data_IF_703979867438
#
_entry.id   IF_703979867438
#
_cell.length_a   1.000
_cell.length_b   1.000
_cell.length_c   1.000
_cell.angle_alpha   90.00
_cell.angle_beta   90.00
_cell.angle_gamma   90.00
#
_symmetry.space_group_name_H-M   'P 1'
#
loop_
_entity.id
_entity.type
_entity.pdbx_description
1 polymer ?
#
# COMPACT_ATOMS: atom_id res chain seq x y z
N UNK A 1 -41.78 -28.13 -32.48
CA UNK A 1 -40.92 -27.63 -32.49
C UNK A 1 -40.38 -26.20 -32.19
N UNK A 2 -40.40 -26.23 -30.79
CA UNK A 2 -40.26 -24.93 -29.62
C UNK A 2 -38.83 -24.44 -30.09
N UNK A 3 -38.40 -23.68 -31.07
CA UNK A 3 -37.00 -23.25 -31.47
C UNK A 3 -36.47 -22.43 -30.18
N UNK A 4 -36.40 -22.69 -29.01
CA UNK A 4 -35.85 -21.92 -27.73
C UNK A 4 -34.64 -20.65 -28.34
N UNK A 5 -35.09 -19.47 -28.34
CA UNK A 5 -34.61 -18.32 -29.55
C UNK A 5 -33.27 -17.86 -27.80
N UNK A 6 -32.24 -18.04 -28.45
CA UNK A 6 -31.27 -17.85 -27.46
C UNK A 6 -30.68 -16.67 -27.81
N UNK A 7 -31.22 -15.27 -26.61
CA UNK A 7 -30.83 -14.22 -26.86
C UNK A 7 -30.08 -13.85 -25.99
N UNK A 8 -28.29 -13.51 -26.66
CA UNK A 8 -27.41 -12.69 -25.66
C UNK A 8 -27.65 -11.19 -24.95
N UNK A 9 -27.16 -11.13 -24.01
CA UNK A 9 -27.55 -10.26 -23.31
C UNK A 9 -26.28 -9.42 -23.42
N UNK A 10 -25.88 -8.16 -23.18
CA UNK A 10 -24.51 -7.32 -23.18
C UNK A 10 -24.33 -7.16 -21.21
N UNK A 11 -23.83 -8.08 -20.65
CA UNK A 11 -23.81 -7.66 -19.10
C UNK A 11 -22.70 -6.32 -18.64
N UNK A 12 -21.67 -6.40 -18.99
CA UNK A 12 -20.24 -5.31 -18.81
C UNK A 12 -19.12 -5.45 -19.85
N UNK A 13 -18.61 -4.08 -20.03
CA UNK A 13 -17.22 -4.48 -20.20
C UNK A 13 -16.84 -5.96 -19.91
N UNK A 14 -15.59 -6.62 -20.40
CA UNK A 14 -14.68 -7.35 -19.90
C UNK A 14 -14.18 -7.25 -18.41
N UNK A 15 -14.86 -8.33 -17.67
CA UNK A 15 -14.08 -8.12 -16.33
C UNK A 15 -13.86 -9.83 -16.05
N UNK A 16 -12.76 -9.82 -15.37
CA UNK A 16 -11.87 -11.17 -15.19
C UNK A 16 -12.23 -11.56 -13.32
N UNK A 17 -12.68 -12.86 -13.71
CA UNK A 17 -12.05 -13.08 -11.89
C UNK A 17 -11.24 -13.91 -11.61
N UNK A 18 -10.21 -13.37 -11.39
CA UNK A 18 -8.75 -13.93 -11.20
C UNK A 18 -8.05 -14.55 -10.16
N UNK A 19 -8.72 -14.40 -8.71
CA UNK A 19 -8.70 -15.39 -7.87
C UNK A 19 -9.31 -15.03 -6.70
N UNK A 20 -9.66 -16.05 -5.58
CA UNK A 20 -10.28 -15.62 -3.96
C UNK A 20 -9.14 -15.26 -3.85
N UNK A 21 -9.69 -14.12 -2.79
CA UNK A 21 -9.01 -13.16 -1.80
C UNK A 21 -9.58 -13.68 -0.57
N UNK A 22 -8.42 -13.42 0.94
CA UNK A 22 -8.56 -13.36 1.84
C UNK A 22 -7.74 -12.68 2.67
N UNK A 23 -7.80 -12.27 3.85
CA UNK A 23 -7.08 -11.81 5.03
C UNK A 23 -6.64 -12.68 5.46
N UNK A 24 -5.95 -12.17 6.20
CA UNK A 24 -4.10 -12.85 6.51
C UNK A 24 -4.41 -14.23 7.44
N UNK A 25 -5.61 -14.13 8.09
CA UNK A 25 -6.39 -14.80 9.24
C UNK A 25 -7.22 -15.52 8.49
N UNK A 26 -7.56 -15.68 7.36
CA UNK A 26 -8.55 -16.35 6.64
C UNK A 26 -10.13 -16.11 7.04
N UNK A 27 -10.21 -14.99 7.36
CA UNK A 27 -11.55 -14.07 7.38
C UNK A 27 -11.44 -13.26 5.92
N UNK A 28 -13.05 -12.67 5.78
CA UNK A 28 -12.87 -11.50 5.10
C UNK A 28 -12.77 -11.72 3.27
N UNK A 29 -13.29 -12.80 2.95
CA UNK A 29 -13.51 -13.72 1.62
C UNK A 29 -13.52 -12.51 0.90
N UNK A 30 -13.04 -13.03 -0.88
CA UNK A 30 -13.34 -11.80 -1.87
C UNK A 30 -13.14 -12.48 -3.34
N UNK A 31 -13.22 -11.84 -4.21
CA UNK A 31 -12.64 -12.00 -5.36
C UNK A 31 -11.83 -11.08 -5.86
N UNK A 32 -10.73 -11.14 -6.35
CA UNK A 32 -10.01 -10.63 -6.86
C UNK A 32 -10.48 -10.02 -8.75
N UNK A 33 -10.85 -9.48 -8.89
CA UNK A 33 -11.53 -8.55 -10.18
C UNK A 33 -10.56 -8.16 -11.00
N UNK A 34 -10.35 -8.18 -12.11
CA UNK A 34 -9.67 -7.13 -13.20
C UNK A 34 -10.41 -7.02 -14.37
N UNK A 35 -9.85 -5.56 -14.82
CA UNK A 35 -10.35 -5.00 -15.86
C UNK A 35 -9.44 -3.66 -16.72
N UNK A 36 -9.93 -3.72 -17.89
CA UNK A 36 -9.09 -2.12 -18.61
C UNK A 36 -9.93 -0.84 -18.11
N UNK A 37 -9.42 0.35 -17.43
CA UNK A 37 -10.24 1.15 -17.15
C UNK A 37 -10.59 2.17 -19.05
N UNK A 38 -11.23 3.07 -19.12
CA UNK A 38 -11.55 4.09 -20.14
C UNK A 38 -10.25 4.39 -20.63
N UNK A 39 -9.01 4.23 -20.02
CA UNK A 39 -7.78 4.90 -20.72
C UNK A 39 -6.66 3.52 -21.10
N UNK A 40 -7.46 2.35 -20.88
CA UNK A 40 -6.43 0.97 -21.09
C UNK A 40 -5.42 0.54 -19.86
N UNK A 41 -5.63 0.98 -19.00
CA UNK A 41 -4.55 1.18 -17.80
C UNK A 41 -5.37 -0.32 -17.23
N UNK A 42 -4.85 -1.21 -16.95
CA UNK A 42 -5.21 -2.84 -16.43
C UNK A 42 -5.65 -2.55 -14.52
N UNK A 43 -6.71 -2.28 -14.41
CA UNK A 43 -7.46 -2.11 -13.06
C UNK A 43 -7.52 -3.44 -12.23
N UNK A 44 -7.20 -3.51 -10.96
CA UNK A 44 -7.46 -4.74 -9.86
C UNK A 44 -8.41 -4.09 -8.70
N UNK A 45 -9.33 -5.10 -8.17
CA UNK A 45 -9.81 -4.35 -6.96
C UNK A 45 -10.19 -6.42 -6.45
N UNK A 46 -9.80 -6.33 -5.05
CA UNK A 46 -9.95 -7.41 -4.25
C UNK A 46 -11.76 -6.95 -3.46
N UNK A 47 -12.67 -7.71 -4.34
CA UNK A 47 -14.11 -7.41 -4.19
C UNK A 47 -14.59 -8.23 -2.62
N UNK A 48 -14.86 -7.81 -2.05
CA UNK A 48 -15.62 -8.48 -0.54
C UNK A 48 -16.51 -9.63 -1.24
N UNK A 49 -16.71 -10.45 -0.54
CA UNK A 49 -17.86 -11.36 -1.19
C UNK A 49 -19.14 -10.55 -0.56
N UNK A 50 -19.13 -10.44 0.65
CA UNK A 50 -20.67 -9.52 1.13
C UNK A 50 -21.22 -8.98 0.50
N UNK A 51 -20.38 -7.67 -0.71
CA UNK A 51 -21.00 -6.63 -1.35
C UNK A 51 -21.74 -7.91 -2.32
N UNK A 52 -22.25 -8.91 -2.73
CA UNK A 52 -23.28 -9.37 -2.86
C UNK A 52 -24.56 -10.15 -2.56
N UNK A 53 -24.21 -9.84 -0.83
CA UNK A 53 -25.79 -9.79 -0.29
C UNK A 53 -26.60 -9.29 0.11
N UNK A 54 -26.55 -7.76 -0.93
CA UNK A 54 -27.31 -6.71 -1.37
C UNK A 54 -28.25 -6.94 -2.41
N UNK A 55 -28.25 -5.75 -3.28
CA UNK A 55 -28.28 -5.32 -4.36
C UNK A 55 -27.44 -5.32 -5.97
N UNK A 56 -25.92 -5.29 -5.13
CA UNK A 56 -24.69 -4.92 -5.87
C UNK A 56 -24.65 -3.81 -6.57
N UNK A 57 -25.19 -2.85 -5.57
CA UNK A 57 -25.02 -1.24 -6.31
C UNK A 57 -23.14 -0.81 -5.36
N UNK A 58 -23.01 -0.84 -4.81
CA UNK A 58 -21.83 -0.74 -4.35
C UNK A 58 -20.82 -1.23 -5.25
N UNK A 59 -21.29 -2.54 -5.81
CA UNK A 59 -19.91 -3.27 -6.49
C UNK A 59 -19.67 -2.65 -7.74
N UNK A 60 -21.20 -2.00 -8.24
CA UNK A 60 -20.97 -1.42 -9.61
C UNK A 60 -20.73 -0.21 -9.49
N UNK A 61 -21.15 0.68 -8.57
CA UNK A 61 -20.26 2.04 -8.13
C UNK A 61 -19.05 1.92 -8.36
N UNK A 62 -18.35 1.07 -7.52
CA UNK A 62 -17.03 0.86 -7.76
C UNK A 62 -16.16 0.97 -9.01
N UNK A 63 -16.79 -0.49 -9.65
CA UNK A 63 -16.36 -0.65 -10.91
C UNK A 63 -16.68 0.54 -11.53
N UNK A 64 -17.61 1.04 -11.68
CA UNK A 64 -17.60 2.22 -12.71
C UNK A 64 -16.55 3.68 -12.27
N UNK A 65 -16.49 3.94 -10.98
CA UNK A 65 -15.33 5.43 -11.05
C UNK A 65 -14.14 4.91 -10.76
N UNK A 66 -13.93 3.55 -10.60
CA UNK A 66 -12.70 3.23 -11.32
C UNK A 66 -12.30 2.73 -12.87
N UNK A 67 -13.51 3.08 -14.07
CA UNK A 67 -13.64 3.20 -15.39
C UNK A 67 -13.29 1.87 -15.45
N UNK A 68 -14.71 1.18 -15.23
CA UNK A 68 -15.34 0.14 -15.74
C UNK A 68 -16.61 0.76 -16.70
N UNK A 69 -16.14 0.40 -18.61
CA UNK A 69 -16.44 1.32 -19.01
C UNK A 69 -18.07 1.21 -19.48
N UNK A 70 -18.34 0.27 -19.31
CA UNK A 70 -19.68 -0.41 -19.72
C UNK A 70 -20.36 -1.15 -18.42
N UNK A 71 -21.91 -0.98 -17.83
CA UNK A 71 -22.61 -1.87 -17.05
C UNK A 71 -24.10 -1.81 -17.52
N UNK A 72 -24.38 -2.75 -17.44
CA UNK A 72 -26.05 -3.25 -18.35
C UNK A 72 -26.55 -2.54 -16.60
N UNK A 73 -28.12 -1.61 -17.48
CA UNK A 73 -28.94 -1.02 -16.11
C UNK A 73 -29.82 -2.08 -15.79
N UNK A 74 -30.15 -3.23 -16.78
CA UNK A 74 -31.23 -4.08 -16.78
C UNK A 74 -31.16 -4.85 -15.31
N UNK A 75 -32.12 -5.06 -14.80
CA UNK A 75 -32.61 -5.91 -13.53
C UNK A 75 -31.97 -6.97 -13.57
N UNK A 76 -32.25 -7.90 -14.62
CA UNK A 76 -31.95 -9.63 -14.89
C UNK A 76 -30.02 -9.26 -15.50
N UNK A 77 -29.62 -8.58 -15.70
CA UNK A 77 -28.52 -7.89 -16.74
C UNK A 77 -27.14 -8.09 -15.13
N UNK A 78 -28.15 -6.94 -14.66
CA UNK A 78 -27.24 -7.00 -12.59
C UNK A 78 -27.27 -8.45 -11.99
N UNK A 79 -28.21 -9.10 -12.26
CA UNK A 79 -28.72 -10.13 -11.70
C UNK A 79 -27.19 -11.10 -11.78
N UNK A 80 -26.87 -11.70 -13.13
CA UNK A 80 -26.01 -12.22 -14.08
C UNK A 80 -24.98 -11.65 -13.91
N UNK A 81 -24.39 -10.46 -13.59
CA UNK A 81 -23.28 -10.02 -13.00
C UNK A 81 -22.53 -10.73 -11.47
N UNK A 82 -23.87 -10.31 -10.69
CA UNK A 82 -23.38 -11.02 -9.32
C UNK A 82 -23.42 -12.50 -9.06
N UNK A 83 -24.34 -13.16 -10.07
CA UNK A 83 -24.18 -14.46 -10.71
C UNK A 83 -22.48 -15.00 -10.97
N UNK A 84 -22.35 -14.59 -11.97
CA UNK A 84 -21.14 -14.51 -12.49
C UNK A 84 -19.83 -14.49 -11.72
N UNK A 85 -19.88 -13.50 -10.78
CA UNK A 85 -19.07 -13.27 -9.48
C UNK A 85 -19.05 -14.27 -8.62
N UNK A 86 -20.43 -14.68 -8.15
CA UNK A 86 -20.35 -15.91 -6.91
C UNK A 86 -19.74 -16.81 -7.66
N UNK A 87 -20.67 -17.42 -8.98
CA UNK A 87 -19.73 -18.67 -9.60
C UNK A 87 -18.53 -19.04 -9.32
N UNK A 88 -18.53 -18.23 -10.08
CA UNK A 88 -16.43 -18.25 -10.26
C UNK A 88 -15.49 -18.60 -9.33
N UNK A 89 -14.92 -19.91 -9.24
CA UNK A 89 -14.25 -20.23 -8.31
C UNK A 89 -12.48 -20.23 -8.81
N UNK A 90 -12.00 -19.82 -9.14
CA UNK A 90 -10.52 -19.59 -9.37
C UNK A 90 -9.76 -20.36 -8.60
N UNK A 91 -8.48 -21.18 -9.14
CA UNK A 91 -7.64 -21.64 -8.21
C UNK A 91 -6.75 -21.03 -7.29
N UNK A 92 -6.39 -19.95 -7.83
CA UNK A 92 -5.48 -19.00 -7.37
C UNK A 92 -6.06 -18.44 -6.30
N UNK A 93 -5.14 -18.19 -4.91
CA UNK A 93 -5.74 -17.72 -4.01
C UNK A 93 -4.99 -16.60 -3.31
N UNK A 94 -5.31 -15.63 -3.04
CA UNK A 94 -4.61 -14.61 -3.00
C UNK A 94 -4.92 -13.61 -1.30
N UNK A 95 -3.84 -13.87 -0.54
CA UNK A 95 -3.88 -12.97 0.87
C UNK A 95 -4.04 -11.17 0.60
N UNK A 96 -4.65 -10.57 1.02
CA UNK A 96 -4.71 -8.87 1.21
C UNK A 96 -4.13 -8.74 2.35
N UNK A 97 -3.62 -7.78 2.35
CA UNK A 97 -2.64 -6.84 3.35
C UNK A 97 -3.26 -5.38 3.03
N UNK A 98 -3.06 -4.76 4.57
CA UNK A 98 -3.35 -3.50 4.67
C UNK A 98 -2.06 -2.90 4.78
N UNK A 99 -1.22 -2.77 4.56
CA UNK A 99 -0.02 -2.36 4.77
C UNK A 99 1.06 -2.29 4.40
N UNK A 100 2.30 -1.74 3.88
CA UNK A 100 3.38 -2.01 3.02
C UNK A 100 4.41 -3.13 3.89
N UNK A 101 5.26 -3.30 3.89
CA UNK A 101 6.58 -3.86 4.05
C UNK A 101 6.35 -5.39 4.24
N UNK A 102 7.31 -6.16 4.89
CA UNK A 102 7.32 -7.55 5.16
C UNK A 102 5.72 -8.31 5.68
N UNK A 103 5.37 -8.78 4.55
CA UNK A 103 4.77 -9.97 4.35
C UNK A 103 4.94 -12.10 4.28
N UNK A 104 4.92 -12.49 5.36
CA UNK A 104 5.95 -13.42 5.06
C UNK A 104 7.15 -13.68 4.53
N UNK A 105 7.44 -13.99 3.41
CA UNK A 105 8.93 -14.08 2.89
C UNK A 105 8.59 -13.17 1.19
N UNK A 106 7.41 -12.06 1.45
CA UNK A 106 7.38 -11.40 0.33
C UNK A 106 7.39 -9.78 0.86
N UNK A 107 8.19 -8.73 0.01
CA UNK A 107 7.54 -7.08 0.59
C UNK A 107 6.83 -6.71 -0.40
N UNK A 108 5.89 -6.04 0.22
CA UNK A 108 4.82 -5.45 -0.07
C UNK A 108 5.23 -3.80 -0.39
N UNK A 109 5.04 -3.03 -1.54
CA UNK A 109 5.22 -1.77 -2.17
C UNK A 109 3.64 -1.50 -2.66
N UNK A 110 3.64 0.01 -2.60
CA UNK A 110 2.27 0.64 -3.31
C UNK A 110 1.99 -0.04 -4.73
N UNK A 111 2.97 -0.54 -5.29
CA UNK A 111 2.66 -0.95 -6.97
C UNK A 111 3.27 -1.89 -7.08
N UNK A 112 4.09 -2.63 -6.17
CA UNK A 112 4.98 -3.62 -6.59
C UNK A 112 4.83 -4.75 -5.52
N UNK A 113 4.87 -6.38 -5.43
CA UNK A 113 5.12 -7.30 -4.55
C UNK A 113 6.58 -7.49 -5.05
N UNK A 114 7.53 -7.68 -4.17
CA UNK A 114 8.89 -8.20 -3.93
C UNK A 114 8.92 -9.67 -3.67
N UNK A 115 9.52 -10.83 -4.32
CA UNK A 115 9.70 -12.43 -3.84
C UNK A 115 8.87 -12.98 -5.24
N UNK A 116 9.75 -14.72 -4.09
CA UNK A 116 9.06 -15.62 -4.71
C UNK A 116 7.41 -15.92 -4.55
N UNK A 117 6.63 -15.52 -3.60
CA UNK A 117 5.43 -15.73 -3.80
C UNK A 117 4.74 -14.25 -3.86
N UNK A 118 5.05 -13.31 -5.08
CA UNK A 118 4.89 -12.26 -4.84
C UNK A 118 3.49 -12.40 -5.33
N UNK A 119 2.99 -13.06 -6.23
CA UNK A 119 1.47 -13.62 -6.83
C UNK A 119 0.85 -13.75 -5.54
N UNK A 120 1.07 -14.39 -4.71
CA UNK A 120 -0.12 -14.43 -3.71
C UNK A 120 -0.47 -13.40 -2.03
N UNK A 121 0.13 -12.29 -2.73
CA UNK A 121 -0.12 -11.48 -2.06
C UNK A 121 -0.58 -9.71 -2.76
N UNK A 122 -1.83 -9.44 -2.62
CA UNK A 122 -1.87 -7.81 -2.74
C UNK A 122 -2.42 -6.90 -1.42
N UNK A 123 -1.76 -5.78 -1.75
CA UNK A 123 -1.78 -4.56 -1.00
C UNK A 123 -3.73 -3.93 -1.21
N UNK A 124 -4.05 -3.67 -0.19
CA UNK A 124 -5.43 -3.18 -0.28
C UNK A 124 -5.57 -1.97 0.66
N UNK A 125 -5.74 -0.94 -0.02
CA UNK A 125 -5.66 0.12 0.66
C UNK A 125 -6.97 0.77 0.61
N UNK A 126 -7.74 1.79 1.48
CA UNK A 126 -9.15 1.99 1.46
C UNK A 126 -8.97 3.29 0.86
N UNK A 127 -7.76 3.86 0.04
CA UNK A 127 -7.43 4.80 -1.05
C UNK A 127 -6.51 4.78 -2.01
N UNK A 128 -6.65 5.44 -3.08
CA UNK A 128 -5.36 5.00 -4.30
C UNK A 128 -4.32 5.99 -3.34
N UNK A 129 -3.43 6.07 -2.80
CA UNK A 129 -2.79 7.44 -2.21
C UNK A 129 -1.17 6.99 -3.02
N UNK A 130 -0.77 7.90 -3.36
CA UNK A 130 0.66 8.24 -4.09
C UNK A 130 1.72 7.56 -3.74
N UNK A 131 2.58 6.96 -4.79
CA UNK A 131 3.67 6.18 -4.70
C UNK A 131 4.44 6.72 -3.28
N UNK A 132 5.04 6.09 -2.70
CA UNK A 132 5.85 6.79 -1.29
C UNK A 132 7.21 6.90 -1.78
N UNK A 133 7.80 4.98 -2.38
CA UNK A 133 8.46 4.63 -2.85
C UNK A 133 8.91 5.32 -4.21
N UNK A 134 9.64 5.49 -4.71
CA UNK A 134 10.13 6.08 -6.25
C UNK A 134 11.76 5.46 -7.10
N UNK A 135 11.70 5.11 -7.56
CA UNK A 135 12.85 5.05 -8.89
C UNK A 135 13.09 6.08 -9.91
N UNK A 136 14.37 6.64 -9.61
CA UNK A 136 15.12 7.45 -10.75
C UNK A 136 16.52 7.66 -10.82
N UNK A 137 16.86 7.23 -12.48
CA UNK A 137 17.87 6.92 -12.22
C UNK A 137 18.83 5.09 -12.52
N UNK A 138 20.33 4.99 -11.99
CA UNK A 138 20.35 4.06 -11.54
C UNK A 138 21.16 3.68 -10.42
N UNK A 139 21.44 2.37 -9.86
CA UNK A 139 22.43 2.60 -8.90
C UNK A 139 23.84 2.95 -8.56
N UNK A 140 23.99 2.85 -9.79
CA UNK A 140 25.59 3.07 -10.43
C UNK A 140 25.68 4.75 -10.45
N UNK A 141 24.38 5.56 -10.93
CA UNK A 141 24.55 6.94 -10.87
C UNK A 141 24.12 7.64 -9.38
N UNK A 142 23.42 6.54 -8.79
CA UNK A 142 23.42 6.79 -7.10
C UNK A 142 24.72 6.82 -6.40
N UNK A 143 25.26 5.90 -6.59
CA UNK A 143 26.95 5.66 -5.99
C UNK A 143 27.44 6.63 -6.41
N UNK A 144 27.80 6.84 -7.69
CA UNK A 144 28.40 8.33 -8.33
C UNK A 144 27.97 9.95 -7.51
N UNK A 145 27.05 9.86 -7.93
CA UNK A 145 26.43 11.23 -7.36
C UNK A 145 26.26 11.79 -5.95
N UNK A 146 25.71 10.82 -4.98
CA UNK A 146 25.53 10.33 -3.74
C UNK A 146 26.14 9.83 -2.58
N UNK A 147 26.17 8.48 -3.25
CA UNK A 147 26.81 7.75 -2.32
C UNK A 147 28.44 7.69 -2.06
N UNK A 148 28.68 8.29 -2.56
CA UNK A 148 30.17 8.85 -3.01
C UNK A 148 30.79 9.39 -1.40
N UNK A 149 29.82 10.47 -1.12
CA UNK A 149 30.14 11.68 -0.21
C UNK A 149 29.98 11.20 0.95
N UNK A 150 29.39 9.96 1.28
CA UNK A 150 29.46 9.02 2.49
C UNK A 150 30.70 8.38 2.68
N UNK A 151 31.78 8.30 1.75
CA UNK A 151 32.67 7.79 2.44
C UNK A 151 33.81 9.05 3.39
N UNK A 152 34.25 8.26 4.44
CA UNK A 152 35.17 9.58 5.12
C UNK A 152 33.85 10.45 5.89
N UNK A 153 32.59 10.51 5.37
CA UNK A 153 31.11 11.22 6.44
C UNK A 153 30.80 10.29 7.48
N UNK A 154 31.10 10.28 8.42
CA UNK A 154 30.17 9.30 9.41
C UNK A 154 29.14 9.75 9.47
N UNK A 155 28.72 10.70 9.05
CA UNK A 155 27.05 11.04 9.72
C UNK A 155 26.33 10.69 8.47
N UNK A 156 26.79 11.17 6.98
CA UNK A 156 26.04 10.70 6.04
C UNK A 156 26.43 9.04 5.67
N UNK A 157 27.07 7.99 6.13
CA UNK A 157 27.04 6.87 5.93
C UNK A 157 26.08 6.36 7.09
N UNK A 158 26.46 6.73 8.34
CA UNK A 158 25.56 6.05 9.08
C UNK A 158 24.01 6.36 9.05
N UNK A 159 23.46 7.74 8.62
CA UNK A 159 22.33 8.09 8.23
C UNK A 159 21.49 7.11 7.12
N UNK A 160 22.42 6.48 5.77
CA UNK A 160 22.11 6.00 4.75
C UNK A 160 22.52 4.61 5.35
N UNK A 161 23.01 4.06 5.95
CA UNK A 161 23.03 2.86 6.89
C UNK A 161 21.52 2.38 7.09
N UNK A 162 21.16 3.36 8.29
CA UNK A 162 19.45 3.43 8.89
C UNK A 162 18.34 2.86 7.87
N UNK A 163 18.83 3.58 6.62
CA UNK A 163 17.66 3.53 5.46
C UNK A 163 17.62 1.72 5.15
N UNK A 164 19.38 1.62 4.44
CA UNK A 164 19.10 -0.07 4.63
C UNK A 164 18.92 -1.18 5.35
N UNK A 165 18.86 -0.55 6.64
CA UNK A 165 18.83 -1.71 7.97
C UNK A 165 17.66 -1.71 7.86
N UNK A 166 16.52 -0.50 7.63
CA UNK A 166 15.05 -0.71 8.13
C UNK A 166 13.99 -1.60 8.01
N UNK A 167 14.79 -2.25 6.20
CA UNK A 167 13.84 -3.35 6.09
C UNK A 167 14.17 -5.05 6.44
N UNK A 168 15.56 -4.97 7.09
CA UNK A 168 16.65 -6.36 7.22
C UNK A 168 15.95 -6.24 8.93
N UNK A 169 15.63 -5.24 9.85
CA UNK A 169 15.34 -5.44 11.27
C UNK A 169 14.14 -6.40 11.27
N UNK A 170 13.01 -6.53 10.66
CA UNK A 170 12.44 -7.44 10.93
C UNK A 170 12.87 -9.04 10.47
N UNK A 171 13.55 -9.38 9.52
CA UNK A 171 14.36 -10.37 9.00
C UNK A 171 15.22 -10.89 10.16
N UNK A 172 15.87 -10.20 10.50
CA UNK A 172 16.94 -10.70 12.04
C UNK A 172 16.00 -10.90 13.05
N UNK A 173 14.65 -10.12 13.44
CA UNK A 173 14.18 -10.88 14.62
C UNK A 173 14.13 -9.28 15.28
N UNK A 174 14.77 -8.19 15.36
CA UNK A 174 15.36 -7.53 15.56
C UNK A 174 14.14 -5.87 15.84
N UNK A 175 13.50 -5.38 16.53
CA UNK A 175 12.39 -4.15 17.33
C UNK A 175 12.69 -3.36 16.32
N UNK A 176 11.76 -2.29 16.06
CA UNK A 176 12.09 -1.14 15.23
C UNK A 176 12.78 -0.18 16.38
N UNK A 177 13.04 1.45 15.74
CA UNK A 177 13.49 2.13 16.50
C UNK A 177 13.98 3.58 15.37
N UNK A 178 14.58 4.46 16.40
CA UNK A 178 14.71 5.86 15.50
C UNK A 178 16.41 6.17 16.36
N UNK A 179 16.76 7.36 15.49
CA UNK A 179 17.97 8.24 15.63
C UNK A 179 17.39 9.43 15.61
N UNK A 180 17.82 10.41 16.82
CA UNK A 180 17.96 11.71 16.21
C UNK A 180 19.14 12.51 16.25
N UNK A 181 19.57 13.12 14.63
CA UNK A 181 20.36 13.84 14.82
C UNK A 181 20.29 15.73 15.07
N UNK A 182 20.83 15.65 16.35
CA UNK A 182 20.74 16.70 17.00
C UNK A 182 21.82 17.69 16.46
N UNK A 183 21.90 18.97 16.07
CA UNK A 183 23.15 20.07 15.93
C UNK A 183 22.56 21.57 15.52
N UNK A 184 23.12 22.42 15.48
CA UNK A 184 22.76 23.95 15.38
C UNK A 184 22.31 23.96 13.57
N UNK A 185 21.61 25.07 13.95
CA UNK A 185 20.69 25.01 12.70
C UNK A 185 22.23 25.44 11.55
N UNK A 186 22.00 24.78 9.93
CA UNK A 186 22.38 25.06 9.26
C UNK A 186 23.74 24.15 8.95
N UNK A 187 23.99 23.03 10.36
CA UNK A 187 25.15 22.33 10.08
C UNK A 187 24.53 20.77 9.75
N UNK A 188 23.76 20.95 7.90
CA UNK A 188 23.37 19.83 7.44
C UNK A 188 22.58 19.02 8.06
N UNK A 189 22.01 19.01 9.05
CA UNK A 189 20.75 17.93 9.21
C UNK A 189 19.95 17.63 8.27
N UNK A 190 19.28 18.24 7.61
CA UNK A 190 18.29 18.09 6.48
C UNK A 190 18.96 17.66 5.13
N UNK A 191 20.32 18.08 5.12
CA UNK A 191 20.43 17.22 4.07
C UNK A 191 21.31 16.01 3.94
N UNK A 192 21.73 15.19 5.77
CA UNK A 192 21.86 14.17 5.41
C UNK A 192 20.89 13.09 5.66
N UNK A 193 20.19 13.65 6.08
CA UNK A 193 18.11 13.34 6.29
C UNK A 193 17.48 12.89 4.67
N UNK A 194 18.10 13.82 3.83
CA UNK A 194 17.44 13.67 2.25
C UNK A 194 18.18 13.04 1.30
N UNK A 195 20.30 12.86 1.92
CA UNK A 195 20.57 11.97 1.39
C UNK A 195 20.39 10.59 1.66
N UNK A 196 19.52 10.21 3.08
CA UNK A 196 19.50 9.04 3.41
C UNK A 196 17.69 8.96 2.56
N UNK A 197 17.11 9.55 2.51
CA UNK A 197 15.34 9.37 2.16
C UNK A 197 15.60 8.84 0.40
N UNK A 198 16.91 9.15 -0.28
CA UNK A 198 16.68 8.85 -1.62
C UNK A 198 17.30 7.46 -1.47
N UNK A 199 17.61 6.59 -0.57
CA UNK A 199 17.46 5.22 -1.04
C UNK A 199 15.89 4.53 -1.09
N UNK A 200 15.19 5.06 -0.31
CA UNK A 200 13.78 4.92 -0.66
C UNK A 200 13.13 5.63 -1.67
N UNK A 201 13.10 6.67 -1.84
CA UNK A 201 12.94 7.42 -3.07
C UNK A 201 13.49 8.70 -3.55
N UNK A 202 12.73 10.14 -3.48
CA UNK A 202 13.20 10.88 -3.70
C UNK A 202 13.55 12.21 -2.20
N UNK A 203 13.70 13.56 -2.87
CA UNK A 203 13.93 14.64 -2.08
C UNK A 203 12.46 14.85 -1.15
N UNK A 204 11.45 14.27 -1.75
CA UNK A 204 9.76 14.25 -0.80
C UNK A 204 9.71 13.05 -0.09
N UNK A 205 10.78 12.47 0.48
CA UNK A 205 10.03 11.46 1.27
C UNK A 205 9.83 11.22 2.34
N UNK A 206 10.89 12.34 2.99
CA UNK A 206 10.85 12.88 4.34
C UNK A 206 9.25 13.38 4.95
N UNK A 207 9.17 14.00 5.94
CA UNK A 207 7.67 14.90 6.31
C UNK A 207 8.16 15.26 7.42
N UNK A 208 7.90 16.52 8.12
CA UNK A 208 7.88 17.56 9.32
C UNK A 208 7.10 16.38 10.67
N UNK A 209 7.89 16.94 11.42
CA UNK A 209 7.01 16.24 12.95
C UNK A 209 5.90 17.39 13.07
N UNK A 210 5.67 18.85 12.43
CA UNK A 210 4.20 19.06 12.30
C UNK A 210 3.45 18.45 11.55
N UNK A 211 2.94 17.38 12.08
CA UNK A 211 1.87 16.50 11.95
C UNK A 211 1.42 16.01 12.48
N UNK A 212 -0.07 15.86 12.71
CA UNK A 212 -0.85 14.84 13.64
C UNK A 212 -0.16 13.88 13.75
N UNK A 213 -0.57 12.95 15.36
CA UNK A 213 -0.01 11.68 15.28
C UNK A 213 -0.66 10.48 14.42
N UNK A 214 -2.08 10.95 13.97
CA UNK A 214 -3.12 9.52 12.90
C UNK A 214 -2.00 10.09 11.80
N UNK A 215 -1.59 11.22 10.90
CA UNK A 215 -1.19 11.09 9.80
C UNK A 215 0.09 10.34 9.49
N UNK A 216 1.01 10.82 10.90
CA UNK A 216 2.06 9.89 11.19
C UNK A 216 1.73 8.57 10.99
N UNK A 217 1.10 8.15 11.89
CA UNK A 217 0.74 6.41 11.74
C UNK A 217 0.40 6.07 10.37
N UNK A 218 -0.31 6.52 9.82
CA UNK A 218 -0.70 6.17 8.47
C UNK A 218 0.41 6.46 7.15
N UNK A 219 1.02 7.45 7.29
CA UNK A 219 2.63 7.57 6.62
C UNK A 219 3.62 6.04 6.86
N UNK A 220 3.54 5.82 8.45
CA UNK A 220 4.58 4.90 8.92
C UNK A 220 3.56 3.14 8.59
N UNK A 221 2.13 3.05 8.37
CA UNK A 221 1.67 2.19 7.82
C UNK A 221 2.11 1.36 6.33
N UNK A 222 2.02 2.82 5.68
CA UNK A 222 2.36 3.19 4.28
C UNK A 222 4.10 2.82 3.68
N UNK A 223 4.89 2.95 5.23
CA UNK A 223 6.31 2.63 4.89
C UNK A 223 6.76 1.52 6.31
N UNK A 224 5.71 0.97 6.12
CA UNK A 224 6.13 -0.41 7.16
C UNK A 224 7.27 -1.29 6.73
N UNK A 225 7.94 -1.64 7.62
CA UNK A 225 9.21 -2.25 7.73
C UNK A 225 10.36 -1.22 6.78
N UNK A 226 10.27 0.07 6.60
CA UNK A 226 11.37 1.07 6.17
C UNK A 226 11.14 1.70 7.12
N UNK A 227 12.66 2.54 6.50
CA UNK A 227 12.72 4.12 7.10
C UNK A 227 11.84 5.24 7.21
N UNK A 228 10.99 5.81 8.36
CA UNK A 228 10.58 6.92 8.28
C UNK A 228 11.19 8.38 8.38
N UNK A 229 11.62 9.38 7.98
CA UNK A 229 12.62 10.42 7.62
C UNK A 229 11.57 11.86 8.46
N UNK A 230 11.88 12.26 9.51
CA UNK A 230 10.91 13.53 10.32
C UNK A 230 11.74 14.63 10.67
N UNK A 231 11.70 16.07 10.16
CA UNK A 231 12.64 16.95 10.38
C UNK A 231 11.85 17.94 11.08
N UNK A 232 12.40 18.99 11.41
CA UNK A 232 12.08 20.17 12.62
C UNK A 232 11.33 19.48 13.54
N UNK A 233 11.56 18.66 14.22
CA UNK A 233 10.80 18.34 15.56
C UNK A 233 10.60 19.29 16.73
N UNK A 234 11.26 20.77 16.59
CA UNK A 234 10.80 22.01 17.30
C UNK A 234 9.72 22.67 16.71
N UNK A 235 8.78 21.68 15.75
CA UNK A 235 7.97 22.34 15.63
C UNK A 235 6.34 21.69 15.88
N UNK A 236 6.63 20.81 17.42
CA UNK A 236 5.90 20.15 17.84
C UNK A 236 6.13 19.80 19.35
N UNK A 237 5.16 19.99 20.44
CA UNK A 237 5.30 20.12 21.67
C UNK A 237 6.13 18.64 22.46
N UNK A 238 7.19 18.84 23.22
CA UNK A 238 7.92 17.72 23.58
C UNK A 238 6.90 16.65 24.15
N UNK A 239 5.93 16.18 24.48
CA UNK A 239 5.16 15.59 24.90
C UNK A 239 4.65 14.52 23.61
N UNK A 240 4.02 15.65 22.69
CA UNK A 240 3.52 15.04 21.51
C UNK A 240 4.71 14.26 21.06
N UNK A 241 5.73 14.84 20.64
CA UNK A 241 7.18 14.27 20.13
C UNK A 241 6.94 12.76 20.61
N UNK A 242 7.40 13.03 22.01
CA UNK A 242 7.46 11.37 23.02
C UNK A 242 6.49 10.38 22.17
N UNK A 243 5.69 10.75 22.54
CA UNK A 243 4.04 9.86 21.96
C UNK A 243 4.25 9.11 20.79
N UNK A 244 4.53 10.15 19.87
CA UNK A 244 4.76 9.95 18.45
C UNK A 244 5.95 8.98 18.43
N UNK A 245 6.81 9.19 18.84
CA UNK A 245 8.39 8.52 18.61
C UNK A 245 7.74 6.74 19.45
N UNK A 246 7.61 7.16 20.97
CA UNK A 246 7.11 5.55 21.26
C UNK A 246 6.10 4.68 20.45
N UNK A 247 4.96 5.39 19.66
CA UNK A 247 4.16 5.07 18.52
C UNK A 247 4.94 4.30 17.69
N UNK A 248 5.88 4.86 17.15
CA UNK A 248 6.86 4.13 15.74
C UNK A 248 7.82 3.72 16.24
N UNK A 249 8.36 3.44 17.43
CA UNK A 249 9.40 2.68 17.72
C UNK A 249 8.40 1.26 18.00
N UNK A 250 7.32 0.89 18.67
CA UNK A 250 6.19 -0.09 18.93
C UNK A 250 6.03 -0.39 18.15
N UNK A 251 5.73 -0.04 17.06
CA UNK A 251 4.79 -0.71 15.51
C UNK A 251 3.79 -0.98 15.70
N UNK A 252 3.12 -0.18 16.74
CA UNK A 252 1.83 -0.58 17.28
C UNK A 252 1.01 0.22 16.54
N UNK A 253 0.08 0.37 15.37
CA UNK A 253 -0.85 1.48 15.21
C UNK A 253 -2.33 1.24 16.16
N UNK A 254 -2.96 2.14 16.30
CA UNK A 254 -4.27 2.13 17.11
C UNK A 254 -4.77 1.12 16.69
N UNK A 255 -5.92 0.37 16.99
CA UNK A 255 -6.37 -0.51 16.79
C UNK A 255 -7.75 0.01 16.15
N UNK A 256 -7.97 0.33 14.60
CA UNK A 256 -9.36 1.17 14.28
C UNK A 256 -10.39 -0.11 15.12
N UNK A 257 -11.45 0.49 16.16
CA UNK A 257 -12.27 -0.06 15.90
C UNK A 257 -13.29 0.60 14.69
N UNK A 258 -13.88 -0.72 14.14
CA UNK A 258 -14.34 -0.44 13.51
C UNK A 258 -15.39 0.52 14.01
N UNK A 259 -16.39 1.41 13.31
CA UNK A 259 -17.70 1.74 14.60
C UNK A 259 -18.59 1.29 13.08
N UNK A 260 -18.77 -0.14 13.63
CA UNK A 260 -20.39 -0.63 13.15
C UNK A 260 -21.23 -0.34 14.21
N UNK A 261 -21.66 1.19 13.95
CA UNK A 261 -23.17 1.94 14.10
C UNK A 261 -24.03 1.47 13.02
N UNK A 262 -24.45 0.26 13.75
CA UNK A 262 -26.17 0.04 13.97
C UNK A 262 -26.31 -0.47 12.60
#
# INVERSE_FOLDING_TARGET
>A
DGDTEIRNIKICSPLRVTAITSDADGSNYGRLLEWEDTNGNSRKWAMPMEMLGGSGEELRRVLLVNGLSYININGMARAFLMEYISLCKPDRKVTCVNKTGWHGGVYVLQDEVIGREAQSVILQTSSVQGRDFRVSGTSEEWRENLGRYCIKNARLAFAVSLAFAAPLLKLVGIGGGGYHLKGESTDGKTTTMKVAASVCGGTDFWHTWRATGNALEGTASRRNDATLMLDEIREVDGREAGNIAYMLANGQGKARARTDGS
#
